data_IF_397043865460
#
_entry.id   IF_397043865460
#
_cell.length_a   1.000
_cell.length_b   1.000
_cell.length_c   1.000
_cell.angle_alpha   90.00
_cell.angle_beta   90.00
_cell.angle_gamma   90.00
#
_symmetry.space_group_name_H-M   'P 1'
#
loop_
_entity.id
_entity.type
_entity.pdbx_description
1 polymer ?
#
# COMPACT_ATOMS: atom_id res chain seq x y z
N UNK A 1 -19.36 -2.71 19.90
CA UNK A 1 -18.97 -1.89 19.26
C UNK A 1 -17.48 -2.18 18.33
N UNK A 2 -16.92 -1.75 17.65
CA UNK A 2 -15.70 -1.48 17.51
C UNK A 2 -15.10 -0.31 17.21
N UNK A 3 -15.96 0.77 17.71
CA UNK A 3 -15.61 2.41 17.79
C UNK A 3 -14.65 2.88 18.59
N UNK A 4 -14.64 2.49 19.98
CA UNK A 4 -14.03 2.73 20.85
C UNK A 4 -12.84 1.90 21.28
N UNK A 5 -12.71 0.81 20.17
CA UNK A 5 -11.03 -0.25 20.19
C UNK A 5 -10.06 0.54 19.08
N UNK A 6 -8.97 0.25 19.82
CA UNK A 6 -7.89 0.30 19.02
C UNK A 6 -7.83 -0.18 17.74
N UNK A 7 -7.52 0.19 16.32
CA UNK A 7 -7.92 -0.47 15.16
C UNK A 7 -6.51 -0.06 14.06
N UNK A 8 -6.30 -0.90 13.38
CA UNK A 8 -5.27 -0.96 12.47
C UNK A 8 -5.92 -0.51 10.63
N UNK A 9 -5.08 -0.19 10.00
CA UNK A 9 -5.39 -0.25 8.47
C UNK A 9 -4.41 -0.94 7.82
N UNK A 10 -4.98 -1.79 6.86
CA UNK A 10 -4.05 -2.60 6.22
C UNK A 10 -4.14 -2.71 4.72
N UNK A 11 -3.68 -3.06 3.85
CA UNK A 11 -3.91 -3.49 2.57
C UNK A 11 -3.50 -4.57 1.61
N UNK A 12 -4.51 -5.11 1.40
CA UNK A 12 -4.12 -6.92 0.53
C UNK A 12 -4.65 -6.31 -0.71
N UNK A 13 -3.12 -6.86 -1.41
CA UNK A 13 -3.64 -6.73 -3.14
C UNK A 13 -3.85 -7.90 -3.66
N UNK A 14 -4.74 -7.67 -4.71
CA UNK A 14 -5.30 -8.51 -5.93
C UNK A 14 -4.93 -8.35 -6.99
N UNK A 15 -4.64 -8.98 -7.80
CA UNK A 15 -4.82 -9.60 -9.57
C UNK A 15 -6.18 -9.16 -9.69
N UNK A 16 -6.68 -8.61 -11.30
CA UNK A 16 -7.97 -9.08 -11.39
C UNK A 16 -8.40 -10.69 -11.50
N UNK A 17 -7.82 -11.36 -11.67
CA UNK A 17 -7.40 -13.06 -11.78
C UNK A 17 -8.35 -13.35 -9.81
N UNK A 18 -7.13 -12.34 -9.12
CA UNK A 18 -7.38 -13.15 -7.56
C UNK A 18 -8.78 -12.39 -7.18
N UNK A 19 -9.15 -10.75 -7.76
CA UNK A 19 -10.30 -10.50 -7.12
C UNK A 19 -11.33 -11.11 -7.55
N UNK A 20 -11.54 -11.60 -9.17
CA UNK A 20 -12.99 -12.84 -9.35
C UNK A 20 -12.76 -14.15 -8.92
N UNK A 21 -11.74 -14.03 -8.08
CA UNK A 21 -11.74 -16.21 -7.63
C UNK A 21 -12.54 -15.14 -6.00
N UNK A 22 -11.91 -14.09 -5.15
CA UNK A 22 -12.43 -13.88 -4.30
C UNK A 22 -14.11 -13.38 -3.96
N UNK A 23 -14.60 -12.56 -5.37
CA UNK A 23 -16.25 -12.15 -5.58
C UNK A 23 -16.58 -13.98 -5.91
N UNK A 24 -16.21 -14.63 -6.28
CA UNK A 24 -16.70 -16.07 -6.70
C UNK A 24 -16.71 -17.08 -5.55
N UNK A 25 -15.94 -16.56 -4.49
CA UNK A 25 -16.22 -17.21 -3.45
C UNK A 25 -17.32 -16.93 -2.51
N UNK A 26 -17.30 -15.43 -1.94
CA UNK A 26 -18.26 -14.55 -1.54
C UNK A 26 -19.61 -14.79 -2.16
N UNK A 27 -19.87 -15.62 -3.34
CA UNK A 27 -21.09 -15.73 -4.04
C UNK A 27 -21.60 -17.12 -3.72
N UNK A 28 -20.60 -17.87 -3.87
CA UNK A 28 -21.14 -19.25 -3.98
C UNK A 28 -20.94 -19.82 -2.50
N UNK A 29 -20.48 -18.78 -1.65
CA UNK A 29 -20.67 -19.04 0.39
C UNK A 29 -21.44 -18.04 0.61
N UNK A 30 -22.71 -17.62 -0.13
CA UNK A 30 -23.37 -16.28 0.42
C UNK A 30 -22.70 -15.37 1.15
N UNK A 31 -21.77 -15.13 1.84
CA UNK A 31 -21.21 -14.12 2.38
C UNK A 31 -20.71 -12.59 2.06
N UNK A 32 -21.76 -11.99 2.49
CA UNK A 32 -22.34 -10.93 2.55
C UNK A 32 -20.47 -9.63 2.95
N UNK A 33 -19.86 -10.40 3.67
CA UNK A 33 -18.79 -9.42 4.04
C UNK A 33 -17.89 -9.38 3.62
N UNK A 34 -15.79 -9.35 3.83
CA UNK A 34 -15.31 -9.79 3.13
C UNK A 34 -14.63 -11.06 3.63
N UNK A 35 -13.79 -11.28 3.22
CA UNK A 35 -12.24 -12.86 3.21
C UNK A 35 -11.39 -12.51 2.43
N UNK A 36 -9.83 -12.72 3.12
CA UNK A 36 -9.01 -12.73 2.23
C UNK A 36 -7.83 -13.96 3.10
N UNK A 37 -7.61 -14.22 1.78
CA UNK A 37 -6.47 -15.57 2.18
C UNK A 37 -5.06 -14.68 2.04
N UNK A 38 -4.17 -15.15 2.43
CA UNK A 38 -2.90 -14.71 2.87
C UNK A 38 -1.51 -15.83 2.43
N UNK A 39 -0.82 -15.69 1.69
CA UNK A 39 0.41 -16.42 1.64
C UNK A 39 1.14 -16.47 3.33
N UNK A 40 1.36 -15.25 3.95
CA UNK A 40 1.90 -15.13 5.20
C UNK A 40 0.77 -14.19 5.83
N UNK A 41 0.76 -14.69 7.82
CA UNK A 41 0.15 -13.92 8.65
C UNK A 41 0.40 -12.81 8.52
N UNK A 42 -0.83 -12.16 8.99
CA UNK A 42 -0.73 -10.74 9.86
C UNK A 42 0.19 -10.53 10.81
N UNK A 43 1.01 -9.41 10.56
CA UNK A 43 2.21 -9.48 11.79
C UNK A 43 1.65 -9.29 13.13
N UNK A 44 2.55 -10.44 13.98
CA UNK A 44 2.52 -9.89 15.36
C UNK A 44 2.66 -9.08 16.13
N UNK A 45 2.99 -7.82 15.54
CA UNK A 45 2.97 -6.43 15.98
C UNK A 45 1.29 -6.14 16.06
N UNK A 46 0.54 -6.79 15.79
CA UNK A 46 -0.50 -6.52 16.02
C UNK A 46 -1.68 -7.72 17.01
N UNK A 47 -1.91 -7.39 17.97
CA UNK A 47 -2.30 -8.43 19.14
C UNK A 47 -3.86 -9.19 18.18
N UNK A 48 -3.89 -10.62 18.48
CA UNK A 48 -5.06 -11.28 18.15
C UNK A 48 -6.39 -10.73 18.72
N UNK A 49 -7.13 -10.90 17.67
CA UNK A 49 -8.82 -10.08 17.93
C UNK A 49 -8.90 -8.95 18.05
N UNK A 50 -7.44 -7.63 17.13
CA UNK A 50 -7.53 -6.19 17.07
C UNK A 50 -8.31 -6.29 16.01
N UNK A 51 -9.11 -5.29 15.99
CA UNK A 51 -9.50 -4.56 14.03
C UNK A 51 -8.58 -4.22 13.36
N UNK A 52 -8.95 -4.45 12.02
CA UNK A 52 -7.86 -4.33 11.04
C UNK A 52 -8.71 -3.96 9.97
N UNK A 53 -8.93 -2.76 9.61
CA UNK A 53 -9.56 -1.99 8.13
C UNK A 53 -9.09 -2.87 7.13
N UNK A 54 -9.48 -3.36 5.97
CA UNK A 54 -8.73 -3.78 4.72
C UNK A 54 -8.97 -3.11 3.39
N UNK A 55 -7.93 -2.49 3.01
CA UNK A 55 -7.74 -1.45 2.23
C UNK A 55 -7.56 -2.77 0.88
N UNK A 56 -8.65 -3.05 -0.58
CA UNK A 56 -8.42 -4.04 -1.20
C UNK A 56 -7.71 -3.81 -2.44
N UNK A 57 -6.66 -3.81 -2.46
CA UNK A 57 -5.93 -2.62 -3.84
C UNK A 57 -6.09 -3.82 -5.21
N UNK A 58 -6.67 -3.52 -6.15
CA UNK A 58 -6.40 -4.32 -7.66
C UNK A 58 -5.31 -3.21 -8.04
N UNK A 59 -3.95 -4.14 -8.20
CA UNK A 59 -3.04 -3.99 -8.79
C UNK A 59 -3.12 -3.47 -10.10
N UNK A 60 -3.68 -4.38 -11.21
CA UNK A 60 -3.91 -3.87 -12.44
C UNK A 60 -4.60 -3.24 -12.86
N UNK A 61 -5.86 -2.47 -12.01
CA UNK A 61 -6.45 -1.18 -12.16
C UNK A 61 -5.80 -0.19 -11.35
N UNK A 62 -4.66 -0.08 -10.96
CA UNK A 62 -4.71 0.72 -9.44
C UNK A 62 -5.50 1.55 -8.89
N UNK A 63 -7.11 0.70 -8.13
CA UNK A 63 -7.90 0.86 -7.85
C UNK A 63 -7.87 0.45 -6.45
N UNK A 64 -8.78 1.14 -5.46
CA UNK A 64 -9.30 0.43 -4.39
C UNK A 64 -10.81 -0.06 -4.75
N UNK A 65 -11.14 -1.60 -4.33
CA UNK A 65 -11.91 -1.85 -4.80
C UNK A 65 -13.12 -2.14 -3.44
N UNK A 66 -12.32 -1.67 -2.26
CA UNK A 66 -13.55 -1.97 -1.27
C UNK A 66 -12.59 -1.57 0.22
N UNK A 67 -13.04 -2.07 1.09
CA UNK A 67 -12.59 -1.81 2.16
C UNK A 67 -13.72 -2.71 3.31
N UNK A 68 -12.68 -4.06 4.16
CA UNK A 68 -13.44 -4.54 4.73
C UNK A 68 -12.75 -4.89 6.05
N UNK A 69 -13.88 -5.15 7.16
CA UNK A 69 -13.02 -4.94 8.21
C UNK A 69 -13.16 -6.53 9.00
N UNK A 70 -11.78 -6.85 9.44
CA UNK A 70 -11.53 -8.07 9.91
C UNK A 70 -10.76 -8.10 11.31
N UNK A 71 -10.64 -9.28 12.06
CA UNK A 71 -10.27 -9.14 13.35
C UNK A 71 -8.86 -10.08 12.88
N UNK A 72 -7.98 -9.57 13.74
CA UNK A 72 -6.32 -10.88 13.50
C UNK A 72 -6.68 -12.03 14.28
N UNK A 73 -7.41 -12.55 13.71
CA UNK A 73 -7.90 -14.37 13.44
C UNK A 73 -8.09 -14.89 12.34
N UNK A 74 -7.16 -15.83 12.72
CA UNK A 74 -7.28 -16.65 11.16
C UNK A 74 -8.53 -17.75 11.10
N UNK A 75 -8.33 -18.27 10.24
CA UNK A 75 -9.76 -19.70 9.96
C UNK A 75 -9.08 -20.68 9.76
N UNK A 76 -9.76 -21.89 10.30
CA UNK A 76 -8.94 -23.24 9.83
C UNK A 76 -9.26 -23.43 8.01
N UNK A 77 -7.97 -23.62 7.62
CA UNK A 77 -7.97 -23.95 5.90
C UNK A 77 -8.63 -24.71 5.51
N UNK A 78 -9.35 -25.32 6.04
CA UNK A 78 -9.86 -26.99 5.24
C UNK A 78 -11.61 -26.32 5.45
N UNK A 79 -11.77 -25.23 5.49
CA UNK A 79 -13.45 -24.89 5.09
C UNK A 79 -12.98 -23.45 3.73
N UNK A 80 -11.92 -23.36 3.57
CA UNK A 80 -11.88 -22.10 3.01
C UNK A 80 -10.93 -21.70 1.55
N UNK A 81 -10.65 -22.80 0.56
CA UNK A 81 -10.21 -22.70 -0.63
C UNK A 81 -10.62 -21.36 -1.35
N UNK A 82 -10.56 -20.38 -1.34
CA UNK A 82 -10.65 -19.29 -2.20
C UNK A 82 -9.98 -18.92 -2.96
N UNK A 83 -8.71 -18.93 -3.39
CA UNK A 83 -8.23 -19.32 -4.95
C UNK A 83 -7.53 -19.99 -5.14
N UNK A 84 -7.15 -20.52 -6.41
CA UNK A 84 -6.71 -21.43 -7.25
C UNK A 84 -5.54 -21.76 -6.64
N UNK A 85 -4.67 -20.81 -6.28
CA UNK A 85 -3.39 -20.75 -6.08
C UNK A 85 -3.28 -21.47 -4.78
N UNK A 86 -2.89 -22.16 -4.13
CA UNK A 86 -3.19 -22.50 -2.75
C UNK A 86 -2.05 -21.87 -1.99
N UNK A 87 -1.00 -21.16 -2.23
CA UNK A 87 -0.07 -20.23 -1.36
C UNK A 87 -0.88 -19.20 -0.90
N UNK A 88 -2.09 -18.86 -1.36
CA UNK A 88 -3.13 -18.13 -1.09
C UNK A 88 -4.49 -18.28 0.12
N UNK A 89 -4.02 -19.16 0.23
CA UNK A 89 -5.55 -20.49 1.16
C UNK A 89 -4.71 -20.34 2.59
N UNK A 90 -3.35 -20.41 2.83
CA UNK A 90 -2.44 -20.39 4.37
C UNK A 90 -2.88 -19.76 5.43
N UNK A 91 -3.27 -18.68 4.83
CA UNK A 91 -4.02 -17.86 6.16
C UNK A 91 -5.19 -17.33 5.72
N UNK A 92 -6.55 -17.64 6.61
CA UNK A 92 -7.67 -16.83 5.73
C UNK A 92 -8.16 -15.95 7.20
N UNK A 93 -8.61 -14.82 6.68
CA UNK A 93 -9.29 -14.11 7.60
C UNK A 93 -10.77 -13.46 6.96
N UNK A 94 -11.74 -13.47 7.90
CA UNK A 94 -13.31 -13.17 7.63
C UNK A 94 -13.36 -12.05 8.19
N UNK A 95 -14.23 -11.23 8.08
CA UNK A 95 -15.04 -9.91 8.47
C UNK A 95 -16.56 -10.06 8.09
N UNK A 96 -17.03 -9.69 9.28
CA UNK A 96 -18.71 -9.11 8.54
C UNK A 96 -19.52 -8.15 7.59
N UNK A 97 -18.16 -7.20 7.89
CA UNK A 97 -18.51 -5.87 7.26
C UNK A 97 -17.60 -5.68 6.03
N UNK A 98 -18.20 -4.99 4.83
CA UNK A 98 -17.22 -4.70 3.88
C UNK A 98 -17.89 -3.58 3.24
N UNK A 99 -17.24 -3.12 2.63
CA UNK A 99 -18.05 -1.24 1.67
C UNK A 99 -17.15 -1.97 0.71
N UNK A 100 -18.13 -2.01 -0.42
CA UNK A 100 -17.43 -1.53 -1.76
C UNK A 100 -17.57 -0.17 -2.45
N UNK A 101 -16.37 -0.38 -3.84
CA UNK A 101 -16.03 0.78 -4.23
C UNK A 101 -16.82 2.40 -4.22
N UNK A 102 -18.16 1.51 -5.29
CA UNK A 102 -18.73 2.12 -5.78
C UNK A 102 -19.88 2.59 -4.66
N UNK A 103 -20.11 2.30 -3.34
CA UNK A 103 -20.61 2.74 -2.23
C UNK A 103 -19.34 3.91 -1.26
N UNK A 104 -18.11 3.47 -1.51
CA UNK A 104 -17.29 4.29 -1.04
C UNK A 104 -16.99 5.78 -1.61
N UNK A 105 -17.40 5.79 -2.82
CA UNK A 105 -16.93 6.49 -3.75
C UNK A 105 -18.68 7.65 -4.11
N UNK A 106 -19.36 6.91 -3.46
CA UNK A 106 -20.95 8.08 -2.98
C UNK A 106 -20.45 8.40 -1.47
N UNK A 107 -19.57 8.04 -1.05
CA UNK A 107 -19.57 8.43 0.77
C UNK A 107 -18.76 9.40 0.97
N UNK A 108 -17.21 9.66 -0.01
CA UNK A 108 -16.05 9.90 0.59
C UNK A 108 -14.78 10.04 -0.84
N UNK A 109 -15.21 10.18 -2.18
CA UNK A 109 -15.05 9.72 -3.27
C UNK A 109 -13.14 10.65 -3.12
N UNK A 110 -12.85 11.97 -2.61
CA UNK A 110 -11.57 12.70 -2.54
C UNK A 110 -10.76 11.94 -1.83
N UNK A 111 -11.37 11.11 -0.21
CA UNK A 111 -10.72 10.12 0.30
C UNK A 111 -10.13 8.75 0.03
N UNK A 112 -10.57 8.22 -0.77
CA UNK A 112 -10.44 7.28 -1.88
C UNK A 112 -9.49 7.67 -2.94
N UNK A 113 -9.71 8.67 -3.66
CA UNK A 113 -8.59 9.06 -4.51
C UNK A 113 -7.72 9.74 -4.20
N UNK A 114 -7.26 10.23 -2.51
CA UNK A 114 -6.20 10.30 -2.02
C UNK A 114 -5.60 9.20 -1.41
N UNK A 115 -6.40 8.08 -0.78
CA UNK A 115 -5.73 6.87 -0.34
C UNK A 115 -4.78 5.99 -1.73
N UNK A 116 -5.49 6.24 -2.99
CA UNK A 116 -5.37 5.32 -4.33
C UNK A 116 -3.71 6.47 -4.49
N UNK A 117 -3.57 7.69 -4.36
CA UNK A 117 -2.72 8.06 -4.95
C UNK A 117 -1.27 7.42 -3.84
N UNK A 118 -1.70 7.43 -2.61
CA UNK A 118 -0.31 6.93 -1.81
C UNK A 118 0.07 5.60 -2.02
N UNK A 119 -0.92 4.35 -2.35
CA UNK A 119 -1.33 3.21 -2.17
C UNK A 119 0.01 2.85 -3.59
N UNK A 120 -0.62 3.33 -4.84
CA UNK A 120 -0.57 2.65 -6.34
C UNK A 120 0.71 3.72 -6.87
N UNK A 121 0.71 4.92 -6.16
CA UNK A 121 1.64 6.07 -6.65
C UNK A 121 3.14 6.46 -5.89
N UNK A 122 4.08 7.29 -6.86
CA UNK A 122 4.89 7.71 -5.66
C UNK A 122 6.13 6.32 -5.51
N UNK A 123 7.35 6.89 -5.28
CA UNK A 123 8.22 5.85 -4.80
C UNK A 123 8.21 5.28 -3.85
N UNK A 124 7.29 4.93 -2.86
CA UNK A 124 6.94 4.21 -2.00
C UNK A 124 5.63 3.50 -2.01
N UNK A 125 5.14 3.02 -3.23
CA UNK A 125 3.94 2.76 -3.47
C UNK A 125 4.02 0.97 -2.59
N UNK A 126 2.35 1.33 -2.24
CA UNK A 126 2.48 -0.59 -1.50
C UNK A 126 1.86 -1.55 -2.94
N UNK A 127 2.10 -1.34 -4.08
CA UNK A 127 2.00 -2.72 -4.56
C UNK A 127 2.81 -3.46 -5.07
N UNK A 128 4.02 -3.65 -4.06
CA UNK A 128 5.02 -4.78 -4.10
C UNK A 128 4.82 -5.19 -2.13
N UNK A 129 4.82 -5.99 -2.33
CA UNK A 129 4.63 -6.91 -0.92
C UNK A 129 3.63 -7.99 -0.79
N UNK A 130 4.26 -8.61 -0.03
CA UNK A 130 3.25 -9.90 0.71
C UNK A 130 1.96 -9.61 1.36
N UNK A 131 1.00 -11.03 1.90
CA UNK A 131 0.13 -10.57 2.77
C UNK A 131 -0.39 -9.44 2.95
N UNK A 132 -0.76 -9.07 4.31
CA UNK A 132 -1.28 -7.76 4.81
C UNK A 132 -0.30 -6.67 4.82
N UNK A 133 -0.32 -6.20 4.36
CA UNK A 133 0.67 -5.23 4.58
C UNK A 133 0.04 -3.75 5.28
N UNK A 134 0.76 -3.40 6.60
CA UNK A 134 -0.16 -2.73 7.87
C UNK A 134 0.67 -0.89 7.01
N UNK A 135 -0.62 -0.50 6.98
CA UNK A 135 -0.20 1.27 6.47
C UNK A 135 0.03 2.21 7.98
N UNK A 136 0.99 2.82 8.55
CA UNK A 136 1.00 3.11 9.76
C UNK A 136 0.56 4.63 9.68
N UNK A 137 0.48 5.15 10.73
CA UNK A 137 0.39 6.55 11.23
C UNK A 137 1.08 7.25 10.22
N UNK A 138 2.52 7.07 10.13
CA UNK A 138 3.67 8.13 9.95
C UNK A 138 3.50 8.17 8.29
N UNK A 139 3.23 6.87 7.96
CA UNK A 139 2.97 6.31 6.26
C UNK A 139 1.96 7.43 5.97
N UNK A 140 0.95 7.95 6.70
CA UNK A 140 -0.77 8.38 6.31
C UNK A 140 0.09 10.23 6.94
N UNK A 141 0.66 10.28 7.67
CA UNK A 141 0.90 12.04 8.17
C UNK A 141 1.93 12.69 7.04
N UNK A 142 2.98 11.61 6.27
CA UNK A 142 3.91 11.76 5.25
C UNK A 142 3.73 11.45 3.97
N UNK A 143 2.22 11.26 3.91
CA UNK A 143 2.16 11.17 2.11
C UNK A 143 2.27 11.95 0.86
N UNK A 144 1.72 13.34 1.46
CA UNK A 144 2.58 14.61 0.23
C UNK A 144 3.76 14.33 -0.18
N UNK A 145 4.74 13.78 0.92
CA UNK A 145 6.49 13.33 0.62
C UNK A 145 6.38 12.09 -0.37
N UNK A 146 5.56 11.05 -0.09
CA UNK A 146 5.62 9.74 -0.57
C UNK A 146 5.11 9.94 -1.89
N UNK A 147 3.98 10.54 -2.19
CA UNK A 147 3.43 11.21 -3.47
C UNK A 147 4.53 11.67 -4.18
N UNK A 148 5.55 12.20 -4.37
CA UNK A 148 6.40 12.37 -5.27
C UNK A 148 6.99 11.70 -6.51
N UNK A 149 7.09 12.15 -7.56
CA UNK A 149 6.99 11.63 -9.10
C UNK A 149 8.80 10.71 -8.37
N UNK A 150 8.98 9.63 -8.93
CA UNK A 150 10.27 8.95 -8.71
C UNK A 150 11.26 9.37 -9.91
N UNK A 151 12.16 10.16 -9.13
CA UNK A 151 13.35 10.48 -10.11
C UNK A 151 13.95 9.52 -10.64
N UNK A 152 13.86 8.92 -11.63
CA UNK A 152 14.48 7.74 -12.34
C UNK A 152 16.03 8.11 -12.11
N UNK A 153 16.69 7.23 -11.30
CA UNK A 153 18.41 7.44 -11.71
C UNK A 153 19.05 7.30 -13.01
N UNK A 154 19.34 8.66 -13.98
CA UNK A 154 19.86 8.72 -15.06
C UNK A 154 21.41 7.59 -14.46
N UNK A 155 21.26 6.61 -15.01
CA UNK A 155 23.06 5.23 -14.89
C UNK A 155 23.29 6.02 -15.76
N UNK A 156 24.92 6.57 -15.87
CA UNK A 156 25.61 7.40 -17.00
C UNK A 156 27.34 6.38 -16.68
N UNK A 157 27.67 6.34 -18.05
CA UNK A 157 28.80 5.54 -18.45
C UNK A 157 29.80 6.09 -16.94
N UNK A 158 30.40 5.38 -16.87
CA UNK A 158 31.91 5.59 -15.81
C UNK A 158 32.97 6.27 -17.25
N UNK A 159 33.19 5.86 -17.64
CA UNK A 159 34.05 5.90 -18.56
C UNK A 159 34.17 7.74 -19.43
N UNK A 160 32.74 7.72 -19.82
CA UNK A 160 32.49 9.09 -20.41
C UNK A 160 31.44 10.31 -19.81
N UNK A 161 30.81 9.71 -18.93
CA UNK A 161 29.62 10.52 -18.10
C UNK A 161 28.36 10.95 -19.18
N UNK A 162 28.32 9.89 -20.46
CA UNK A 162 27.55 10.11 -20.97
C UNK A 162 26.01 8.93 -20.42
N UNK A 163 24.52 9.34 -20.77
CA UNK A 163 23.28 8.24 -20.23
C UNK A 163 23.87 6.97 -20.97
N UNK A 164 24.04 5.90 -19.65
CA UNK A 164 24.18 4.62 -20.27
C UNK A 164 23.33 3.77 -21.32
N UNK A 165 21.69 4.58 -21.72
CA UNK A 165 21.34 3.84 -22.57
C UNK A 165 21.04 3.89 -23.89
N UNK A 166 21.29 3.35 -24.87
CA UNK A 166 21.52 3.32 -25.77
C UNK A 166 22.78 4.16 -26.43
N UNK A 167 23.95 4.20 -25.60
CA UNK A 167 25.21 5.19 -25.48
C UNK A 167 26.61 3.86 -25.43
N UNK A 168 26.98 4.52 -26.64
CA UNK A 168 28.35 3.43 -27.64
C UNK A 168 29.67 4.66 -27.30
N UNK A 169 30.09 3.32 -25.84
CA UNK A 169 31.11 4.61 -25.48
C UNK A 169 32.85 4.49 -26.10
N UNK A 170 32.96 6.17 -26.74
CA UNK A 170 34.24 6.05 -27.61
C UNK A 170 35.21 5.44 -26.29
N UNK A 171 35.31 5.10 -25.30
CA UNK A 171 36.89 4.07 -24.94
C UNK A 171 37.26 5.69 -24.09
N UNK A 172 37.38 7.11 -24.55
CA UNK A 172 38.37 8.10 -24.11
C UNK A 172 37.89 8.26 -22.43
N UNK A 173 38.54 8.23 -21.19
CA UNK A 173 38.32 8.79 -19.98
C UNK A 173 38.21 10.07 -19.71
N UNK A 174 36.87 10.64 -19.33
CA UNK A 174 36.69 12.27 -19.79
C UNK A 174 36.52 12.16 -17.65
N UNK A 175 37.24 13.20 -17.32
CA UNK A 175 36.78 13.71 -15.93
C UNK A 175 35.84 14.19 -15.64
N UNK A 176 35.46 13.51 -15.24
CA UNK A 176 33.79 13.52 -14.70
C UNK A 176 34.05 14.21 -13.43
N UNK A 177 33.06 15.51 -13.94
CA UNK A 177 32.69 16.88 -12.56
C UNK A 177 31.93 15.75 -11.94
N UNK A 178 32.53 15.67 -10.28
CA UNK A 178 31.72 14.93 -9.16
C UNK A 178 30.66 15.58 -9.14
N UNK A 179 29.33 14.30 -9.29
CA UNK A 179 27.94 14.74 -8.71
C UNK A 179 27.63 15.50 -7.32
N UNK A 180 27.01 16.33 -7.87
CA UNK A 180 26.60 17.09 -6.25
C UNK A 180 25.87 15.39 -5.39
N UNK A 181 25.82 15.14 -4.23
CA UNK A 181 25.43 14.29 -3.32
C UNK A 181 23.97 14.80 -2.73
N UNK A 182 22.93 14.95 -3.52
CA UNK A 182 21.76 15.00 -2.43
C UNK A 182 20.76 14.54 -1.71
N UNK A 183 20.67 15.43 -0.92
CA UNK A 183 19.48 15.07 0.25
C UNK A 183 18.57 13.80 -0.25
N UNK A 184 18.12 12.57 0.24
CA UNK A 184 17.43 11.68 -0.04
C UNK A 184 16.28 12.18 -0.01
N UNK A 185 16.09 13.51 1.05
CA UNK A 185 14.38 13.63 1.81
C UNK A 185 14.40 14.84 1.00
N UNK A 186 14.89 16.30 1.44
CA UNK A 186 14.65 17.49 0.69
C UNK A 186 15.36 17.88 -0.64
N UNK A 187 15.87 17.32 -0.84
CA UNK A 187 16.90 17.06 -2.46
C UNK A 187 17.42 18.16 -2.57
N UNK A 188 18.18 19.24 -1.12
CA UNK A 188 19.10 19.95 -1.23
C UNK A 188 20.83 18.99 -1.36
N UNK A 189 21.43 20.16 -1.84
CA UNK A 189 23.05 19.45 -1.51
C UNK A 189 23.16 19.63 -0.17
N UNK A 190 24.17 18.28 -0.61
CA UNK A 190 24.49 17.18 1.45
C UNK A 190 25.12 18.27 1.63
N UNK A 191 26.42 19.08 1.14
CA UNK A 191 27.19 19.50 1.88
C UNK A 191 26.95 20.90 2.46
N UNK A 192 27.05 20.84 4.12
CA UNK A 192 26.51 22.20 4.72
C UNK A 192 25.54 21.49 5.08
N UNK A 193 24.38 21.26 4.62
CA UNK A 193 22.75 20.79 5.10
C UNK A 193 22.41 20.20 6.15
N UNK A 194 21.39 20.87 6.82
CA UNK A 194 20.97 20.25 8.23
C UNK A 194 19.29 19.91 7.61
N UNK A 195 19.16 18.72 7.06
CA UNK A 195 17.49 18.43 6.68
C UNK A 195 16.43 18.64 7.64
N UNK A 196 15.58 19.26 7.45
CA UNK A 196 14.78 19.44 8.34
C UNK A 196 13.67 18.36 8.32
N UNK A 197 14.02 17.36 7.81
CA UNK A 197 13.30 16.30 8.07
C UNK A 197 11.98 16.11 6.84
N UNK A 198 10.89 15.27 7.17
CA UNK A 198 9.70 14.75 6.86
C UNK A 198 8.61 15.41 7.64
N UNK A 199 8.32 16.82 7.38
CA UNK A 199 7.16 17.17 7.98
C UNK A 199 5.95 16.07 7.75
N UNK A 200 5.54 16.36 8.99
CA UNK A 200 4.18 14.70 9.36
C UNK A 200 2.82 15.80 9.27
N UNK A 201 2.07 15.63 8.69
CA UNK A 201 0.44 16.15 8.33
C UNK A 201 -0.72 15.66 9.37
N UNK A 202 -0.24 16.14 11.04
CA UNK A 202 -0.97 15.52 11.21
C UNK A 202 -2.57 16.33 11.40
N UNK A 203 -3.05 17.03 10.53
CA UNK A 203 -4.40 17.13 10.18
C UNK A 203 -5.02 16.31 9.24
N UNK A 204 -4.43 15.99 8.21
CA UNK A 204 -4.48 14.97 7.35
C UNK A 204 -4.30 13.62 8.03
N UNK A 205 -3.78 13.29 8.78
CA UNK A 205 -3.98 11.79 9.86
C UNK A 205 -4.88 11.70 10.29
N UNK A 206 -5.63 13.36 11.20
CA UNK A 206 -6.46 12.97 11.80
C UNK A 206 -7.77 12.62 10.72
N UNK A 207 -7.99 13.40 9.65
CA UNK A 207 -9.18 13.40 8.90
C UNK A 207 -9.38 11.79 8.03
N UNK A 208 -7.91 11.20 7.90
CA UNK A 208 -7.80 9.57 7.19
C UNK A 208 -8.53 9.07 8.57
N UNK A 209 -8.05 8.86 9.81
CA UNK A 209 -8.38 7.97 11.02
C UNK A 209 -9.89 8.52 11.53
N UNK A 210 -10.38 9.63 11.20
CA UNK A 210 -11.89 9.65 11.42
C UNK A 210 -12.18 9.17 10.45
N UNK A 211 -12.08 9.37 9.07
CA UNK A 211 -12.69 8.25 7.99
C UNK A 211 -13.13 7.00 8.18
N UNK A 212 -12.11 6.60 9.05
CA UNK A 212 -11.89 5.10 9.40
C UNK A 212 -13.11 4.78 10.55
N UNK A 213 -12.82 5.33 11.61
CA UNK A 213 -13.50 5.30 12.51
C UNK A 213 -15.09 5.53 12.40
N UNK A 214 -15.43 5.84 11.16
CA UNK A 214 -16.99 6.55 11.10
C UNK A 214 -17.61 5.71 9.78
N UNK A 215 -16.93 5.08 9.16
CA UNK A 215 -17.00 3.79 8.24
C UNK A 215 -17.95 2.71 7.95
N UNK A 216 -18.08 2.30 9.03
CA UNK A 216 -19.41 1.07 9.02
C UNK A 216 -20.10 1.30 10.20
#
# INVERSE_FOLDING_TARGET
MYKDKPFHIGTVRFTNKTYTENIKWKERKNHKGCVYGLDTKITDNINKGEYIFVLEMNNDKNKIMGIGLIKNVTIPIERSRIYEDEIYNNHVYKGKKHITREKLMEMKSDMVLFLEKILFHGCHHFKRGNGCTILTKDRIAQAEYYDRPIQRRIYRCKICGKKKKGHVCPGKRVKLVPIEKKCKICFQVKKGHICPGIKKNLILLNIVLKFFSNIF
#
